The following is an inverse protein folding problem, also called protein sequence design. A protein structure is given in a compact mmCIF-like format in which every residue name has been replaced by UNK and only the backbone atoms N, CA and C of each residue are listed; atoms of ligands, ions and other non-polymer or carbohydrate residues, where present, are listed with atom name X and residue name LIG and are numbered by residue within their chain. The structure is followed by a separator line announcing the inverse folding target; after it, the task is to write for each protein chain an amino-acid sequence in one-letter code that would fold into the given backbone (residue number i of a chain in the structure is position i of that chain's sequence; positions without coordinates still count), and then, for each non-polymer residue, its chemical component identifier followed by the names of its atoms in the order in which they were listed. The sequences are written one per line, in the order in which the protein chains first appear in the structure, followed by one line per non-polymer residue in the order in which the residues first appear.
data_IF_925511203469
#
_entry.id   IF_925511203469
#
_cell.length_a   1.000
_cell.length_b   1.000
_cell.length_c   1.000
_cell.angle_alpha   90.00
_cell.angle_beta   90.00
_cell.angle_gamma   90.00
#
_symmetry.space_group_name_H-M   'P 1'
#
loop_
_entity.id
_entity.type
_entity.pdbx_description
1 polymer ?
#
# COMPACT_ATOMS: atom_id res chain seq x y z
N UNK A 1 -8.88 -2.16 -3.10
CA UNK A 1 -8.08 -0.93 -1.67
C UNK A 1 -7.80 0.17 -2.60
N UNK A 2 -7.41 1.00 -2.35
CA UNK A 2 -6.52 2.40 -2.68
C UNK A 2 -5.12 1.96 -2.98
N UNK A 3 -4.68 0.82 -3.43
CA UNK A 3 -2.84 0.94 -4.01
C UNK A 3 -2.92 1.79 -5.36
N UNK A 4 -1.89 2.16 -5.31
CA UNK A 4 -1.36 2.89 -6.15
C UNK A 4 -1.05 2.65 -7.24
N UNK A 5 -0.27 1.34 -7.75
CA UNK A 5 -0.61 0.49 -9.08
C UNK A 5 -2.19 0.04 -9.54
N UNK A 6 -2.94 -0.14 -9.08
CA UNK A 6 -4.38 -0.63 -9.25
C UNK A 6 -5.36 -0.33 -8.06
N UNK A 7 -5.87 1.11 -7.80
CA UNK A 7 -7.08 1.43 -7.56
C UNK A 7 -8.20 0.78 -7.56
N UNK A 8 -8.93 0.13 -6.13
CA UNK A 8 -10.16 0.12 -6.94
C UNK A 8 -11.08 1.73 -7.30
N UNK A 9 -12.24 1.41 -8.03
CA UNK A 9 -12.87 2.39 -8.54
C UNK A 9 -14.15 2.27 -7.72
N UNK A 10 -14.79 3.68 -7.49
CA UNK A 10 -16.03 3.94 -6.99
C UNK A 10 -16.94 4.52 -7.84
N UNK A 11 -18.27 4.70 -8.48
CA UNK A 11 -19.39 5.18 -9.10
C UNK A 11 -19.51 6.86 -8.22
N UNK A 12 -19.08 7.97 -9.17
CA UNK A 12 -19.16 9.34 -8.81
C UNK A 12 -20.57 9.74 -8.97
N UNK A 13 -20.80 10.47 -8.79
CA UNK A 13 -22.45 11.71 -8.29
C UNK A 13 -22.89 11.70 -9.71
N UNK A 14 -22.40 11.70 -11.09
CA UNK A 14 -22.34 12.20 -12.25
C UNK A 14 -22.85 9.95 -12.94
N UNK A 15 -22.25 9.29 -12.21
CA UNK A 15 -22.26 7.99 -12.37
C UNK A 15 -21.23 7.48 -12.97
N UNK A 16 -20.02 8.05 -13.35
CA UNK A 16 -18.62 7.63 -13.41
C UNK A 16 -17.88 7.13 -12.50
N UNK A 17 -16.96 6.28 -13.09
CA UNK A 17 -16.44 5.58 -12.07
C UNK A 17 -14.99 6.45 -11.49
N UNK A 18 -14.98 6.66 -10.60
CA UNK A 18 -13.87 7.59 -9.84
C UNK A 18 -12.97 6.21 -9.22
N UNK A 19 -11.16 6.96 -9.43
CA UNK A 19 -10.18 6.33 -8.36
C UNK A 19 -10.65 6.25 -6.98
N UNK A 20 -11.00 5.48 -6.34
CA UNK A 20 -10.67 5.13 -4.59
C UNK A 20 -9.76 5.77 -3.95
N UNK A 21 -8.30 5.62 -4.87
CA UNK A 21 -7.46 6.36 -3.77
C UNK A 21 -7.73 8.32 -4.05
N UNK A 22 -7.91 8.64 -5.38
CA UNK A 22 -7.66 10.09 -5.64
C UNK A 22 -9.11 10.37 -4.82
N UNK A 23 -10.46 9.81 -4.43
CA UNK A 23 -11.27 10.31 -3.53
C UNK A 23 -10.74 10.82 -2.28
N UNK A 24 -10.15 9.27 -1.91
CA UNK A 24 -9.16 9.57 -0.63
C UNK A 24 -8.36 10.68 -0.24
N UNK A 25 -8.02 11.15 -1.15
CA UNK A 25 -6.63 12.01 -1.25
C UNK A 25 -7.26 13.39 -1.54
N UNK A 26 -8.42 13.59 -2.04
CA UNK A 26 -9.37 14.71 -2.07
C UNK A 26 -9.91 15.10 -0.38
N UNK A 27 -10.17 14.12 0.58
CA UNK A 27 -10.56 14.76 1.54
C UNK A 27 -10.12 13.51 2.62
N UNK A 28 -9.06 13.39 2.79
CA UNK A 28 -8.43 11.98 3.86
C UNK A 28 -9.38 12.04 4.89
N UNK A 29 -9.82 13.01 5.81
CA UNK A 29 -10.41 12.66 7.35
C UNK A 29 -11.78 12.57 6.91
N UNK A 30 -12.67 12.74 5.80
CA UNK A 30 -13.89 12.64 5.57
C UNK A 30 -13.85 11.15 5.23
N UNK A 31 -12.91 10.15 4.73
CA UNK A 31 -12.83 9.26 4.06
C UNK A 31 -12.47 8.10 4.68
N UNK A 32 -11.31 8.69 5.34
CA UNK A 32 -10.97 7.37 6.75
C UNK A 32 -11.29 7.88 7.66
N UNK A 33 -11.59 8.78 8.58
CA UNK A 33 -11.80 9.15 9.34
C UNK A 33 -10.15 9.95 10.14
N UNK A 34 -10.49 11.04 11.14
CA UNK A 34 -9.73 11.47 11.70
C UNK A 34 -8.27 10.94 12.17
N UNK A 35 -8.30 9.57 12.89
CA UNK A 35 -7.30 9.35 13.38
C UNK A 35 -6.33 8.40 12.51
N UNK A 36 -7.34 7.46 11.04
CA UNK A 36 -6.38 7.06 10.23
C UNK A 36 -6.06 8.51 9.29
N UNK A 37 -6.67 9.15 8.97
CA UNK A 37 -5.75 10.47 8.02
C UNK A 37 -4.39 10.80 8.79
N UNK A 38 -4.96 11.16 10.12
CA UNK A 38 -3.48 11.52 11.29
C UNK A 38 -2.31 10.62 11.00
N UNK A 39 -2.14 9.40 11.12
CA UNK A 39 -1.54 8.02 11.90
C UNK A 39 -0.77 7.63 10.37
N UNK A 40 -1.68 7.22 9.10
CA UNK A 40 -1.06 6.52 8.01
C UNK A 40 -1.40 7.55 6.59
N UNK A 41 -2.30 8.41 6.37
CA UNK A 41 -1.94 9.53 5.51
C UNK A 41 -2.58 8.55 4.44
N UNK A 42 -2.86 7.75 4.53
CA UNK A 42 -3.65 7.02 3.22
C UNK A 42 -4.72 5.80 3.91
N UNK A 43 -5.11 4.93 2.70
CA UNK A 43 -5.71 3.52 3.34
C UNK A 43 -4.88 2.28 4.08
N UNK A 44 -4.87 2.30 5.61
CA UNK A 44 -3.30 1.65 6.05
C UNK A 44 -3.78 -0.42 5.77
N UNK A 45 -4.27 -0.70 4.63
CA UNK A 45 -4.45 -2.15 4.38
C UNK A 45 -4.64 -2.13 3.28
N UNK A 46 -4.47 -3.25 2.62
CA UNK A 46 -4.87 -4.16 1.19
C UNK A 46 -5.40 -5.42 1.54
N UNK A 47 -6.84 -5.54 1.17
CA UNK A 47 -7.42 -6.72 1.11
C UNK A 47 -7.51 -7.42 -0.32
N UNK A 48 -7.47 -8.25 -0.25
CA UNK A 48 -7.09 -9.52 -1.07
C UNK A 48 -7.54 -10.53 -1.37
N UNK A 49 -8.37 -11.24 -2.08
CA UNK A 49 -8.89 -12.46 -1.95
C UNK A 49 -7.83 -13.12 -3.54
N UNK A 50 -7.16 -14.42 -2.68
CA UNK A 50 -6.21 -15.34 -3.47
C UNK A 50 -6.82 -16.57 -3.90
N UNK A 51 -6.39 -16.51 -5.33
CA UNK A 51 -6.81 -18.06 -5.63
C UNK A 51 -5.67 -18.72 -6.27
N UNK A 52 -4.90 -19.36 -4.80
CA UNK A 52 -3.53 -20.02 -5.53
C UNK A 52 -4.26 -21.50 -6.07
N UNK A 53 -3.58 -21.42 -7.15
CA UNK A 53 -3.38 -22.90 -7.70
C UNK A 53 -2.35 -24.08 -7.87
N UNK A 54 -1.07 -22.91 -7.43
CA UNK A 54 0.18 -23.68 -7.41
C UNK A 54 0.30 -23.29 -5.98
N UNK A 55 1.70 -24.16 -5.35
CA UNK A 55 2.01 -24.03 -4.00
C UNK A 55 3.12 -22.25 -4.33
N UNK A 56 2.83 -21.64 -3.47
CA UNK A 56 3.59 -20.44 -3.13
C UNK A 56 4.77 -20.40 -2.26
N UNK A 57 5.96 -19.33 -2.77
CA UNK A 57 7.25 -19.40 -1.44
C UNK A 57 6.78 -19.38 -0.14
N UNK A 58 7.40 -20.21 0.62
CA UNK A 58 7.72 -19.64 2.04
C UNK A 58 7.79 -18.13 2.16
N UNK A 59 7.56 -17.18 3.00
CA UNK A 59 7.64 -15.86 3.43
C UNK A 59 8.01 -15.70 5.00
N UNK A 60 8.81 -14.61 5.21
CA UNK A 60 8.84 -14.42 6.25
C UNK A 60 8.53 -13.01 6.76
N UNK A 61 7.93 -12.43 7.52
CA UNK A 61 7.62 -10.55 7.82
C UNK A 61 8.55 -10.23 8.94
N UNK A 62 9.94 -9.16 8.46
CA UNK A 62 10.53 -9.12 9.36
C UNK A 62 9.35 -8.02 10.87
N UNK A 63 10.25 -7.53 11.82
CA UNK A 63 9.36 -6.88 12.61
C UNK A 63 9.33 -5.48 12.31
N UNK A 64 8.98 -4.78 13.05
CA UNK A 64 8.84 -3.07 12.37
C UNK A 64 10.42 -2.55 12.89
N UNK A 65 10.57 -2.83 13.59
CA UNK A 65 12.14 -2.25 13.95
C UNK A 65 13.10 -2.84 13.18
N UNK A 66 13.13 -4.17 12.66
CA UNK A 66 14.38 -5.02 12.00
C UNK A 66 13.68 -4.12 10.60
N UNK A 67 12.78 -3.88 10.05
CA UNK A 67 12.18 -3.63 8.51
C UNK A 67 12.39 -1.85 8.40
N UNK A 68 12.43 -1.30 9.37
CA UNK A 68 13.32 0.29 9.64
C UNK A 68 14.78 0.27 9.06
N UNK A 69 15.40 -0.74 9.99
CA UNK A 69 16.93 -0.88 10.15
C UNK A 69 17.23 -1.58 8.67
N UNK A 70 16.36 -2.45 8.01
CA UNK A 70 16.96 -3.14 6.59
C UNK A 70 16.43 -2.14 5.58
N UNK A 71 15.26 -1.56 5.67
CA UNK A 71 14.96 -0.65 5.01
C UNK A 71 16.20 0.61 4.61
N UNK A 72 16.40 1.21 5.85
CA UNK A 72 17.86 2.77 5.84
C UNK A 72 19.13 1.90 5.42
N UNK A 73 19.39 0.51 5.79
CA UNK A 73 20.68 0.22 4.88
C UNK A 73 20.81 0.10 2.72
N UNK A 74 19.38 -0.42 2.78
CA UNK A 74 19.38 -0.75 1.03
C UNK A 74 19.63 0.77 0.33
N UNK A 75 18.96 1.24 1.63
CA UNK A 75 18.68 3.31 0.60
C UNK A 75 20.35 3.29 0.92
N UNK A 76 20.99 3.11 2.22
CA UNK A 76 22.15 3.96 1.95
C UNK A 76 23.24 3.36 1.06
N UNK A 77 22.83 1.78 0.73
CA UNK A 77 23.67 1.46 -0.46
C UNK A 77 23.09 1.55 -1.97
N UNK A 78 22.10 2.53 -1.99
CA UNK A 78 21.67 3.13 -3.31
C UNK A 78 20.99 2.23 -4.06
N UNK A 79 20.35 0.94 -3.46
CA UNK A 79 19.37 -0.04 -4.08
C UNK A 79 18.17 0.66 -4.72
N UNK A 80 17.95 0.37 -5.90
CA UNK A 80 16.89 0.93 -6.40
C UNK A 80 15.47 0.14 -6.21
N UNK A 81 13.92 0.67 -5.46
CA UNK A 81 13.32 -0.21 -4.43
C UNK A 81 12.38 -1.30 -5.70
N UNK A 82 13.00 -0.80 -7.27
CA UNK A 82 12.61 -2.24 -8.20
C UNK A 82 13.90 -2.87 -8.54
N UNK A 83 14.70 -3.49 -7.57
CA UNK A 83 16.07 -4.24 -8.04
C UNK A 83 15.47 -5.26 -7.66
N UNK A 84 15.80 -6.58 -8.33
CA UNK A 84 15.35 -7.49 -8.16
C UNK A 84 15.68 -8.30 -6.69
N UNK A 85 17.53 -7.62 -6.10
CA UNK A 85 17.93 -7.70 -4.80
C UNK A 85 17.32 -7.15 -3.69
N UNK A 86 16.29 -6.07 -3.86
CA UNK A 86 15.29 -5.30 -2.74
C UNK A 86 14.57 -5.68 -2.04
N UNK A 87 15.09 -6.12 -0.81
CA UNK A 87 13.60 -6.76 0.20
C UNK A 87 13.18 -5.93 1.12
N UNK A 88 13.37 -4.61 1.51
CA UNK A 88 12.95 -3.87 2.04
C UNK A 88 12.25 -2.52 1.40
N UNK A 89 10.75 -2.53 1.06
CA UNK A 89 10.20 -1.51 0.61
C UNK A 89 8.99 -0.79 1.27
#
# INVERSE_FOLDING_TARGET
GAHPKSPSRVPGADGELRSLRDLIDEDQPKQLGANVASRFGELPFLFKVLCADQPLSIQVHPSKAAAEVGFAKENAAGIPLSAAERNYK
#
